data_IF_046920326540
#
_entry.id   IF_046920326540
#
_cell.length_a   1.000
_cell.length_b   1.000
_cell.length_c   1.000
_cell.angle_alpha   90.00
_cell.angle_beta   90.00
_cell.angle_gamma   90.00
#
_symmetry.space_group_name_H-M   'P 1'
#
loop_
_entity.id
_entity.type
_entity.pdbx_description
1 polymer ?
#
# COMPACT_ATOMS: atom_id res chain seq x y z
N UNK A 1 -33.84 -31.54 -11.91
CA UNK A 1 -32.76 -32.25 -11.85
C UNK A 1 -31.33 -32.03 -12.59
N UNK A 2 -32.13 -32.29 -14.08
CA UNK A 2 -30.96 -32.16 -14.85
C UNK A 2 -30.88 -30.34 -15.10
N UNK A 3 -31.32 -29.71 -14.94
CA UNK A 3 -30.55 -28.41 -16.09
C UNK A 3 -29.79 -27.83 -14.73
N UNK A 4 -29.72 -27.99 -13.64
CA UNK A 4 -28.59 -28.14 -12.49
C UNK A 4 -27.80 -28.93 -12.85
N UNK A 5 -27.91 -29.51 -13.29
CA UNK A 5 -26.12 -30.68 -13.33
C UNK A 5 -25.52 -30.36 -15.05
N UNK A 6 -26.13 -29.37 -15.45
CA UNK A 6 -26.23 -28.72 -17.17
C UNK A 6 -25.10 -27.71 -16.56
N UNK A 7 -25.69 -27.02 -15.81
CA UNK A 7 -25.56 -25.27 -15.74
C UNK A 7 -23.86 -25.92 -14.40
N UNK A 8 -24.20 -26.79 -13.50
CA UNK A 8 -22.72 -27.01 -13.23
C UNK A 8 -21.20 -27.97 -14.21
N UNK A 9 -21.78 -28.70 -15.12
CA UNK A 9 -21.00 -29.01 -16.59
C UNK A 9 -20.71 -27.92 -16.78
N UNK A 10 -21.26 -26.80 -17.26
CA UNK A 10 -21.26 -25.77 -17.79
C UNK A 10 -20.11 -24.85 -16.83
N UNK A 11 -19.96 -24.27 -16.29
CA UNK A 11 -19.51 -23.89 -15.38
C UNK A 11 -18.15 -24.30 -14.92
N UNK A 12 -18.16 -25.85 -14.54
CA UNK A 12 -16.20 -26.63 -14.88
C UNK A 12 -16.10 -26.75 -16.11
N UNK A 13 -16.42 -26.37 -17.26
CA UNK A 13 -15.79 -26.50 -18.68
C UNK A 13 -15.67 -24.83 -18.44
N UNK A 14 -15.97 -24.03 -17.84
CA UNK A 14 -15.47 -22.34 -18.47
C UNK A 14 -13.82 -22.12 -17.69
N UNK A 15 -12.99 -22.17 -18.97
CA UNK A 15 -11.49 -22.09 -18.52
C UNK A 15 -11.39 -20.94 -17.62
N UNK A 16 -12.23 -19.73 -17.97
CA UNK A 16 -12.02 -18.14 -17.51
C UNK A 16 -12.20 -18.05 -16.01
N UNK A 17 -13.61 -19.19 -16.09
CA UNK A 17 -14.27 -19.37 -14.43
C UNK A 17 -12.83 -19.73 -13.39
N UNK A 18 -12.40 -20.99 -13.88
CA UNK A 18 -10.91 -21.41 -13.43
C UNK A 18 -9.97 -20.24 -13.05
N UNK A 19 -9.37 -19.27 -13.89
CA UNK A 19 -8.61 -17.76 -13.97
C UNK A 19 -8.73 -17.58 -12.96
N UNK A 20 -10.22 -16.81 -12.91
CA UNK A 20 -10.42 -16.29 -12.15
C UNK A 20 -10.84 -16.89 -10.25
N UNK A 21 -11.03 -17.87 -10.22
CA UNK A 21 -10.92 -18.89 -8.83
C UNK A 21 -9.39 -18.92 -8.37
N UNK A 22 -8.29 -19.71 -9.55
CA UNK A 22 -7.02 -19.48 -8.97
C UNK A 22 -6.32 -18.18 -8.64
N UNK A 23 -6.74 -17.62 -9.48
CA UNK A 23 -6.79 -15.70 -9.36
C UNK A 23 -6.68 -15.49 -8.10
N UNK A 24 -7.92 -15.52 -7.42
CA UNK A 24 -8.28 -15.26 -6.60
C UNK A 24 -7.86 -15.74 -5.21
N UNK A 25 -7.34 -17.14 -5.50
CA UNK A 25 -6.60 -17.92 -4.85
C UNK A 25 -5.48 -17.57 -3.96
N UNK A 26 -4.68 -17.66 -5.44
CA UNK A 26 -3.29 -16.94 -5.37
C UNK A 26 -2.34 -15.58 -5.78
N UNK A 27 -3.33 -14.87 -6.56
CA UNK A 27 -2.53 -13.31 -6.77
C UNK A 27 -2.98 -12.64 -5.73
N UNK A 28 -4.07 -12.13 -4.50
CA UNK A 28 -3.82 -11.33 -3.37
C UNK A 28 -2.71 -11.79 -2.49
N UNK A 29 -2.84 -13.61 -2.26
CA UNK A 29 -1.59 -13.93 -1.56
C UNK A 29 -0.27 -13.58 -1.29
N UNK A 30 -0.15 -13.38 -2.68
CA UNK A 30 0.96 -13.73 -3.62
C UNK A 30 1.24 -11.93 -3.56
N UNK A 31 0.81 -10.92 -3.81
CA UNK A 31 0.95 -9.50 -3.55
C UNK A 31 1.00 -9.51 -2.14
N UNK A 32 0.18 -10.06 -1.29
CA UNK A 32 0.26 -9.81 0.51
C UNK A 32 1.99 -9.72 0.78
N UNK A 33 2.53 -11.34 0.50
CA UNK A 33 3.95 -11.25 0.34
C UNK A 33 4.89 -10.53 0.12
N UNK A 34 4.53 -10.34 -1.34
CA UNK A 34 5.57 -9.37 -2.37
C UNK A 34 5.38 -8.16 -1.11
N UNK A 35 4.37 -7.41 -0.73
CA UNK A 35 3.98 -5.98 -0.35
C UNK A 35 4.85 -6.09 1.40
N UNK A 36 5.27 -7.75 1.83
CA UNK A 36 5.77 -7.57 2.86
C UNK A 36 7.24 -8.08 2.65
N UNK A 37 7.45 -7.96 1.93
CA UNK A 37 9.12 -8.35 1.39
C UNK A 37 9.96 -7.36 0.34
N UNK A 38 8.64 -6.46 -0.51
CA UNK A 38 9.14 -5.17 -0.56
C UNK A 38 9.21 -4.21 0.15
N UNK A 39 10.59 -4.12 1.29
CA UNK A 39 11.09 -2.63 1.85
C UNK A 39 11.02 -1.70 0.51
N UNK A 40 11.15 -0.80 0.72
CA UNK A 40 11.41 0.57 0.02
C UNK A 40 12.68 0.52 0.31
N UNK A 41 13.00 0.64 -1.03
CA UNK A 41 14.94 0.46 -1.63
C UNK A 41 15.39 1.71 0.14
N UNK A 42 16.46 0.55 0.70
CA UNK A 42 16.71 1.19 2.21
C UNK A 42 17.53 3.06 1.76
N UNK A 43 17.63 3.96 2.38
CA UNK A 43 18.57 5.07 2.04
C UNK A 43 19.96 4.49 2.93
N UNK A 44 21.29 5.11 2.16
CA UNK A 44 22.38 4.74 2.79
C UNK A 44 22.96 5.53 2.59
N UNK A 45 24.19 5.63 3.93
CA UNK A 45 25.37 6.60 4.11
C UNK A 45 26.96 6.20 3.86
N UNK A 46 27.29 7.18 3.72
CA UNK A 46 29.20 7.09 3.57
C UNK A 46 29.98 7.95 4.09
N UNK A 47 30.76 8.15 4.99
CA UNK A 47 31.28 8.66 6.16
C UNK A 47 33.04 8.43 5.21
N UNK A 48 33.26 9.93 5.00
CA UNK A 48 34.88 9.97 4.41
C UNK A 48 36.02 9.66 5.78
N UNK A 49 35.41 10.18 6.85
CA UNK A 49 36.36 10.33 7.97
C UNK A 49 35.71 9.19 9.53
N UNK A 50 35.80 7.94 9.48
CA UNK A 50 35.10 7.42 10.41
C UNK A 50 35.48 7.91 12.08
N UNK A 51 36.64 8.89 12.58
CA UNK A 51 37.22 9.33 13.18
C UNK A 51 36.84 10.85 13.40
N UNK A 52 36.20 11.69 13.02
CA UNK A 52 35.27 12.88 13.04
C UNK A 52 34.54 12.42 13.69
N UNK A 53 34.44 13.06 15.13
CA UNK A 53 33.30 13.17 16.23
C UNK A 53 31.88 13.28 15.87
N UNK A 54 31.79 14.47 15.12
CA UNK A 54 30.13 14.89 14.56
C UNK A 54 29.77 14.36 13.47
N UNK A 55 30.69 13.45 12.35
CA UNK A 55 30.39 12.43 11.53
C UNK A 55 29.45 11.28 12.07
N UNK A 56 30.65 11.11 13.06
CA UNK A 56 30.40 9.70 13.50
C UNK A 56 28.44 9.23 14.69
N UNK A 57 28.48 11.09 15.31
CA UNK A 57 27.43 11.45 15.78
C UNK A 57 26.12 11.16 14.33
N UNK A 58 26.61 12.50 13.23
CA UNK A 58 25.16 12.16 12.52
C UNK A 58 24.99 10.86 11.90
N UNK A 59 26.22 9.58 11.66
CA UNK A 59 26.01 8.19 10.82
C UNK A 59 25.23 7.47 12.51
N UNK A 60 25.61 7.98 14.03
CA UNK A 60 24.38 7.17 14.43
C UNK A 60 23.08 7.49 14.90
N UNK A 61 22.58 8.92 14.69
CA UNK A 61 21.16 9.59 14.02
C UNK A 61 20.73 8.99 12.71
N UNK A 62 21.50 8.66 11.65
CA UNK A 62 20.77 8.05 10.51
C UNK A 62 20.97 6.50 10.26
N UNK A 63 21.76 5.78 11.14
CA UNK A 63 21.42 4.30 11.54
C UNK A 63 20.23 3.77 12.56
N UNK A 64 19.62 4.99 13.59
CA UNK A 64 18.57 4.85 14.02
C UNK A 64 17.37 5.30 12.95
N UNK A 65 17.46 6.13 11.86
CA UNK A 65 16.55 6.71 11.01
C UNK A 65 16.28 5.49 9.78
N UNK A 66 17.31 4.44 10.33
CA UNK A 66 16.93 2.93 9.22
C UNK A 66 17.80 3.22 8.18
N UNK A 67 19.22 4.32 8.19
CA UNK A 67 20.37 3.93 6.59
C UNK A 67 20.87 3.00 7.43
N UNK A 68 21.95 2.38 5.85
CA UNK A 68 22.72 1.28 5.91
C UNK A 68 24.25 2.05 5.68
N UNK A 69 25.20 1.63 6.40
CA UNK A 69 26.67 1.93 6.31
C UNK A 69 26.65 1.00 4.97
N UNK A 70 27.61 2.16 4.29
CA UNK A 70 28.42 2.01 2.72
C UNK A 70 29.95 2.17 2.77
N UNK A 71 30.76 0.96 2.47
CA UNK A 71 32.26 0.57 2.19
C UNK A 71 32.60 2.12 1.24
N UNK A 72 32.06 2.35 0.43
CA UNK A 72 32.44 3.41 -0.36
C UNK A 72 31.60 4.43 -0.93
N UNK A 73 32.18 5.64 -1.33
CA UNK A 73 31.01 6.40 -2.18
C UNK A 73 31.43 6.25 -3.38
N UNK A 74 31.86 5.54 -4.13
CA UNK A 74 31.40 5.05 -5.42
C UNK A 74 30.88 3.87 -5.28
N UNK A 75 30.60 2.77 -4.29
CA UNK A 75 29.36 1.94 -4.21
C UNK A 75 28.26 2.54 -4.10
N UNK A 76 28.53 3.68 -3.22
CA UNK A 76 26.87 4.27 -2.92
C UNK A 76 26.17 5.04 -3.82
N UNK A 77 27.55 5.54 -4.81
CA UNK A 77 26.58 6.25 -6.06
C UNK A 77 26.16 5.35 -7.20
N UNK A 78 26.96 4.05 -7.12
CA UNK A 78 26.30 3.46 -8.18
C UNK A 78 25.38 2.70 -7.91
N UNK A 79 24.88 2.17 -6.83
CA UNK A 79 23.82 1.50 -6.53
C UNK A 79 22.31 2.74 -6.19
N UNK A 80 22.71 3.86 -5.69
CA UNK A 80 21.70 4.71 -5.84
C UNK A 80 21.30 4.85 -7.39
N UNK A 81 22.49 5.16 -8.19
CA UNK A 81 22.24 5.67 -9.97
C UNK A 81 21.30 4.22 -10.29
N UNK A 82 21.86 3.07 -9.56
CA UNK A 82 20.79 1.58 -10.46
C UNK A 82 19.53 1.43 -9.53
N UNK A 83 19.10 2.52 -8.79
CA UNK A 83 17.99 2.87 -8.39
C UNK A 83 17.61 1.33 -7.11
N UNK A 84 19.28 0.94 -6.93
CA UNK A 84 19.12 -0.13 -5.58
C UNK A 84 18.57 0.48 -4.21
N UNK A 85 19.04 1.82 -4.27
CA UNK A 85 18.91 2.73 -2.84
C UNK A 85 17.68 4.05 -3.24
N UNK A 86 17.00 4.25 -2.38
CA UNK A 86 16.70 5.19 -2.50
C UNK A 86 17.09 6.66 -2.72
N UNK A 87 18.28 6.61 -1.51
CA UNK A 87 19.15 7.65 -1.49
C UNK A 87 20.17 7.56 -0.91
N UNK A 88 21.57 8.11 -1.03
CA UNK A 88 22.34 8.13 -0.51
C UNK A 88 23.11 9.69 0.36
N UNK A 89 23.63 9.52 1.73
CA UNK A 89 24.32 10.88 2.23
C UNK A 89 25.73 10.60 2.12
N UNK A 90 26.25 11.68 1.43
CA UNK A 90 27.99 11.44 1.88
C UNK A 90 28.26 12.71 2.76
N UNK A 91 28.87 11.71 3.89
CA UNK A 91 29.50 12.69 5.33
C UNK A 91 30.85 13.60 5.19
N UNK A 92 31.30 14.28 5.15
CA UNK A 92 32.58 14.77 4.63
C UNK A 92 33.49 14.43 6.36
N UNK A 93 34.96 14.67 5.53
CA UNK A 93 35.77 14.44 6.73
C UNK A 93 35.92 15.32 7.61
N UNK A 94 35.56 16.43 7.38
CA UNK A 94 35.99 17.81 7.85
C UNK A 94 34.62 18.73 8.47
N UNK A 95 33.34 17.77 9.24
CA UNK A 95 32.23 18.15 9.28
C UNK A 95 32.15 19.21 10.86
N UNK A 96 33.41 18.49 11.73
CA UNK A 96 33.57 19.08 13.01
C UNK A 96 34.06 20.68 12.54
N UNK A 97 35.18 20.55 11.98
CA UNK A 97 35.54 22.00 11.99
C UNK A 97 34.93 22.90 10.95
N UNK A 98 33.80 22.47 9.61
CA UNK A 98 32.99 23.49 9.40
C UNK A 98 32.02 23.50 10.60
N UNK A 99 30.89 22.75 11.07
CA UNK A 99 30.08 23.35 12.52
C UNK A 99 30.73 24.23 13.17
N UNK A 100 32.19 24.43 13.77
CA UNK A 100 32.65 24.80 14.38
C UNK A 100 33.00 26.18 14.05
N UNK A 101 33.50 26.22 12.66
CA UNK A 101 33.43 27.74 11.90
C UNK A 101 32.42 28.31 11.63
N UNK A 102 31.32 27.33 11.65
CA UNK A 102 29.68 27.97 11.08
C UNK A 102 29.57 27.92 9.76
N UNK A 103 30.47 27.61 9.22
CA UNK A 103 30.16 26.85 7.66
C UNK A 103 28.99 25.59 7.71
N UNK A 104 28.12 26.11 7.68
CA UNK A 104 26.72 25.43 7.06
C UNK A 104 26.68 24.56 5.56
N UNK A 105 26.71 25.39 4.78
CA UNK A 105 25.97 25.28 3.41
C UNK A 105 26.77 24.24 2.76
N UNK A 106 25.85 23.52 2.45
CA UNK A 106 26.53 21.85 1.43
C UNK A 106 27.68 21.06 2.89
N UNK A 107 27.23 20.81 4.11
CA UNK A 107 28.01 20.48 5.14
C UNK A 107 27.60 18.94 5.10
N UNK A 108 26.49 18.59 4.39
CA UNK A 108 26.65 16.81 3.71
C UNK A 108 25.75 16.78 1.88
N UNK A 109 25.91 15.87 1.43
CA UNK A 109 25.92 15.65 0.32
C UNK A 109 24.68 14.73 0.13
N UNK A 110 23.45 14.71 -0.45
CA UNK A 110 22.49 14.03 -0.56
C UNK A 110 22.17 13.70 -1.86
N UNK A 111 22.49 12.50 -2.28
CA UNK A 111 22.16 11.57 -3.24
C UNK A 111 20.90 11.18 -3.26
N UNK A 112 20.11 11.40 -4.62
CA UNK A 112 18.85 10.72 -4.57
C UNK A 112 18.48 9.79 -6.22
N UNK A 113 17.96 8.54 -6.07
CA UNK A 113 17.92 7.93 -7.17
C UNK A 113 16.64 8.68 -8.12
N UNK A 114 16.92 8.73 -8.69
CA UNK A 114 15.79 9.13 -10.02
C UNK A 114 14.76 8.62 -10.05
N UNK A 115 14.59 7.23 -9.48
CA UNK A 115 13.15 6.34 -9.24
C UNK A 115 12.76 6.34 -7.67
N UNK A 116 14.11 7.52 -6.90
CA UNK A 116 12.82 7.65 -5.25
C UNK A 116 11.61 7.75 -5.18
N UNK A 117 10.71 7.13 -4.74
CA UNK A 117 9.18 7.62 -4.16
C UNK A 117 9.06 8.45 -3.09
N UNK A 118 10.09 8.37 -2.33
CA UNK A 118 10.07 9.11 -0.98
C UNK A 118 11.10 10.54 -0.79
N UNK A 119 11.63 11.21 -1.68
CA UNK A 119 12.96 12.07 -1.78
C UNK A 119 12.76 12.84 -0.63
N UNK A 120 11.56 13.44 0.16
CA UNK A 120 11.69 14.18 0.65
C UNK A 120 11.51 13.49 2.17
N UNK A 121 11.36 12.89 2.15
CA UNK A 121 10.94 11.89 4.03
C UNK A 121 12.61 11.41 3.97
N UNK A 122 13.77 10.94 3.32
CA UNK A 122 15.06 10.63 3.55
C UNK A 122 15.65 12.13 3.53
N UNK A 123 15.02 12.98 2.85
CA UNK A 123 15.96 14.60 2.81
C UNK A 123 16.01 15.23 4.54
N UNK A 124 14.49 14.67 5.04
CA UNK A 124 13.96 15.47 5.92
C UNK A 124 14.67 14.56 7.40
N UNK A 125 14.68 13.14 7.41
CA UNK A 125 15.62 12.62 7.92
C UNK A 125 17.27 12.89 8.68
N UNK A 126 17.80 12.94 7.02
CA UNK A 126 19.44 13.48 7.27
C UNK A 126 19.01 14.98 7.13
N UNK A 127 18.42 15.63 7.24
CA UNK A 127 18.22 17.08 7.67
C UNK A 127 17.99 16.93 9.44
N UNK A 128 16.91 16.36 9.57
CA UNK A 128 17.00 15.88 11.19
C UNK A 128 18.71 15.70 11.56
N UNK A 129 18.75 15.03 11.57
CA UNK A 129 20.33 13.75 11.82
C UNK A 129 21.49 15.29 12.13
N UNK A 130 21.32 16.21 10.99
CA UNK A 130 22.46 16.90 10.61
C UNK A 130 22.17 18.19 11.96
N UNK A 131 20.83 18.50 12.11
CA UNK A 131 20.21 19.97 13.13
C UNK A 131 20.28 18.94 14.74
N UNK A 132 19.92 17.31 14.82
CA UNK A 132 20.34 17.15 16.62
C UNK A 132 22.17 17.20 16.67
N UNK A 133 22.86 17.21 16.09
CA UNK A 133 24.42 17.25 15.99
C UNK A 133 24.69 19.31 16.24
N UNK A 134 23.94 19.58 15.36
CA UNK A 134 24.37 21.52 15.14
C UNK A 134 23.65 22.00 16.74
N UNK A 135 22.43 21.86 16.88
CA UNK A 135 21.96 22.65 17.45
C UNK A 135 22.17 23.09 18.67
N UNK A 136 23.67 21.99 19.45
CA UNK A 136 24.61 22.67 20.62
C UNK A 136 25.46 23.99 20.28
N UNK A 137 26.07 23.53 18.80
CA UNK A 137 26.79 25.13 18.39
C UNK A 137 26.09 25.98 18.19
N UNK A 138 24.92 26.43 17.66
CA UNK A 138 23.87 27.19 18.00
C UNK A 138 24.28 27.67 19.33
N UNK A 139 23.80 26.90 19.94
CA UNK A 139 23.07 27.45 21.47
C UNK A 139 24.46 28.03 22.28
N UNK A 140 25.24 27.65 21.99
CA UNK A 140 26.56 27.82 22.63
C UNK A 140 27.31 29.42 22.19
N UNK A 141 27.21 29.20 21.19
CA UNK A 141 27.42 30.93 20.27
C UNK A 141 26.21 31.74 20.68
N UNK A 142 25.46 32.09 21.17
CA UNK A 142 24.33 32.51 22.26
C UNK A 142 24.64 32.67 23.07
N UNK A 143 24.88 31.58 24.03
CA UNK A 143 25.12 31.80 25.76
C UNK A 143 26.68 31.82 25.77
N UNK A 144 27.34 32.27 24.41
CA UNK A 144 29.08 32.42 25.18
C UNK A 144 29.51 33.09 25.85
N UNK A 145 28.48 34.93 25.65
CA UNK A 145 28.71 36.08 26.70
C UNK A 145 28.21 35.67 28.54
N UNK A 146 27.32 34.26 28.41
CA UNK A 146 27.27 34.12 29.99
C UNK A 146 28.20 32.95 30.27
N UNK A 147 29.19 32.56 29.48
CA UNK A 147 30.18 31.90 29.81
C UNK A 147 30.32 30.32 29.76
N UNK A 148 29.38 29.42 28.77
CA UNK A 148 28.78 28.88 28.66
C UNK A 148 29.52 27.70 27.65
N UNK A 149 30.08 26.49 27.65
CA UNK A 149 31.15 26.27 26.98
C UNK A 149 30.15 25.35 25.86
N UNK A 150 30.89 25.18 24.62
CA UNK A 150 30.41 24.05 23.57
C UNK A 150 30.17 22.59 23.92
N UNK A 151 30.74 22.15 24.89
CA UNK A 151 31.10 20.95 25.46
C UNK A 151 29.88 20.59 26.63
N UNK A 152 29.68 21.93 27.53
CA UNK A 152 29.00 21.64 28.23
C UNK A 152 27.46 21.73 27.26
N UNK A 153 27.24 22.59 26.49
CA UNK A 153 25.86 22.23 25.47
C UNK A 153 25.84 20.88 24.90
N UNK A 154 27.06 20.29 24.65
CA UNK A 154 26.79 19.21 23.76
C UNK A 154 26.21 18.05 24.77
N UNK A 155 26.74 18.25 26.14
CA UNK A 155 26.72 17.04 27.02
C UNK A 155 24.82 17.22 27.52
N UNK A 156 24.47 18.39 27.52
CA UNK A 156 23.06 19.20 27.96
C UNK A 156 22.34 18.59 27.19
N UNK A 157 22.43 18.43 25.64
CA UNK A 157 21.74 18.28 24.26
C UNK A 157 21.65 16.50 24.69
N UNK A 158 22.90 15.81 24.55
CA UNK A 158 22.70 14.87 24.65
C UNK A 158 21.58 14.15 26.19
N UNK A 159 21.69 14.47 26.53
CA UNK A 159 21.11 14.15 28.21
C UNK A 159 19.66 14.41 27.73
N UNK A 160 19.23 15.98 27.12
CA UNK A 160 18.02 16.06 26.48
C UNK A 160 17.12 14.87 25.75
N UNK A 161 18.21 14.35 24.83
CA UNK A 161 18.02 13.56 23.96
C UNK A 161 17.22 12.38 24.31
N UNK A 162 18.50 11.76 25.13
CA UNK A 162 18.42 10.10 25.54
C UNK A 162 16.97 10.46 27.02
N UNK A 163 16.94 11.56 27.46
CA UNK A 163 15.51 11.42 28.39
C UNK A 163 14.75 12.03 27.89
N UNK A 164 14.46 11.88 26.20
CA UNK A 164 13.04 12.25 25.20
C UNK A 164 12.49 13.45 25.98
N UNK A 165 12.99 14.52 26.02
CA UNK A 165 13.05 16.02 26.32
C UNK A 165 12.53 16.79 25.02
N UNK A 166 13.70 16.21 23.94
CA UNK A 166 13.64 16.99 22.97
C UNK A 166 12.71 16.10 22.57
N UNK A 167 11.18 16.50 22.40
CA UNK A 167 10.48 15.96 21.31
C UNK A 167 10.26 14.13 21.06
N UNK A 168 9.13 13.72 21.52
CA UNK A 168 8.86 12.23 21.23
C UNK A 168 7.84 12.04 20.25
N UNK A 169 7.82 11.79 19.09
CA UNK A 169 6.92 11.75 18.37
C UNK A 169 6.37 9.90 18.15
N UNK A 170 4.98 10.06 19.08
CA UNK A 170 4.37 8.73 18.63
C UNK A 170 3.68 8.82 17.81
N UNK A 171 3.69 8.05 16.41
CA UNK A 171 3.26 7.82 15.40
C UNK A 171 1.79 6.59 16.17
N UNK A 172 0.57 7.09 16.09
CA UNK A 172 -0.55 6.40 16.30
C UNK A 172 -1.12 6.87 15.35
N UNK A 173 -2.13 5.53 14.95
CA UNK A 173 -3.13 5.99 13.68
C UNK A 173 -4.57 6.28 14.61
N UNK A 174 -5.08 6.67 13.61
CA UNK A 174 -6.42 7.95 14.54
C UNK A 174 -7.40 7.24 15.97
N UNK A 175 -7.19 5.41 16.12
CA UNK A 175 -7.64 5.07 16.93
C UNK A 175 -6.68 4.87 18.52
N UNK A 176 -6.01 5.67 18.02
CA UNK A 176 -4.83 5.80 19.24
C UNK A 176 -3.27 4.57 19.01
N UNK A 177 -3.68 3.20 18.02
CA UNK A 177 -3.32 2.44 18.06
C UNK A 177 -1.65 2.69 17.37
N UNK A 178 -0.38 1.55 17.43
CA UNK A 178 0.77 1.60 16.84
C UNK A 178 0.23 1.07 15.16
N UNK A 179 0.76 1.87 14.19
CA UNK A 179 0.83 1.52 12.90
C UNK A 179 1.30 0.07 12.31
N UNK A 180 0.26 -0.94 12.27
CA UNK A 180 1.29 -2.26 12.19
C UNK A 180 1.95 -2.03 11.00
N UNK A 181 3.08 -2.62 10.56
CA UNK A 181 3.93 -2.81 9.50
C UNK A 181 3.85 -3.59 8.11
N UNK A 182 2.25 -4.32 8.64
CA UNK A 182 1.55 -5.29 6.98
C UNK A 182 0.60 -4.25 6.86
N UNK A 183 0.26 -2.95 7.22
CA UNK A 183 -0.31 -1.97 6.51
C UNK A 183 -0.46 -1.91 5.02
N UNK A 184 1.08 -1.54 4.44
CA UNK A 184 1.38 -1.95 2.71
C UNK A 184 0.28 -3.27 2.77
N UNK A 185 0.84 -4.43 2.62
CA UNK A 185 0.64 -5.45 2.43
C UNK A 185 -0.59 -5.97 2.69
N UNK A 186 -1.63 -5.79 3.64
CA UNK A 186 -3.02 -5.02 3.46
C UNK A 186 -3.45 -4.79 2.75
N UNK A 187 -2.98 -3.61 2.11
CA UNK A 187 -3.61 -2.60 1.01
C UNK A 187 -3.33 -3.48 -0.14
N UNK A 188 -2.84 -3.76 -0.73
CA UNK A 188 -1.92 -4.82 -1.91
C UNK A 188 -3.26 -6.04 -1.71
N UNK A 189 -3.09 -6.72 -0.51
CA UNK A 189 -4.26 -8.03 -0.88
C UNK A 189 -5.68 -7.85 -1.06
N UNK A 190 -6.20 -6.84 -0.24
CA UNK A 190 -7.49 -5.94 -0.11
C UNK A 190 -7.89 -5.50 -2.06
N UNK A 191 -6.44 -4.65 -2.39
CA UNK A 191 -6.67 -4.39 -3.73
C UNK A 191 -6.60 -5.41 -4.69
N UNK A 192 -6.10 -6.22 -4.49
CA UNK A 192 -5.94 -7.50 -5.22
C UNK A 192 -7.29 -8.44 -5.14
N UNK A 193 -8.16 -8.72 -4.05
CA UNK A 193 -8.69 -9.03 -4.14
C UNK A 193 -10.32 -9.14 -4.06
N UNK A 194 -10.68 -7.27 -4.14
CA UNK A 194 -11.69 -6.62 -4.59
C UNK A 194 -11.69 -7.00 -5.84
N UNK A 195 -10.90 -6.80 -6.67
CA UNK A 195 -11.10 -6.14 -8.37
C UNK A 195 -11.65 -7.21 -8.60
N UNK A 196 -10.38 -8.69 -8.54
CA UNK A 196 -10.64 -9.93 -8.82
C UNK A 196 -12.36 -10.42 -8.76
N UNK A 197 -12.27 -9.82 -7.13
CA UNK A 197 -14.39 -10.54 -7.12
C UNK A 197 -15.15 -9.72 -8.12
N UNK A 198 -14.87 -8.44 -8.31
CA UNK A 198 -15.55 -7.79 -8.88
C UNK A 198 -15.91 -8.26 -10.72
N UNK A 199 -14.70 -8.25 -10.67
CA UNK A 199 -14.41 -8.82 -12.16
C UNK A 199 -15.15 -10.38 -12.54
N UNK A 200 -14.48 -10.96 -11.50
CA UNK A 200 -15.00 -12.52 -11.58
C UNK A 200 -16.57 -12.54 -11.55
N UNK A 201 -17.31 -11.59 -10.66
CA UNK A 201 -18.31 -11.98 -10.36
C UNK A 201 -19.26 -11.09 -11.49
N UNK A 202 -18.81 -10.74 -12.17
CA UNK A 202 -19.39 -10.34 -13.67
C UNK A 202 -19.31 -10.99 -14.77
N UNK A 203 -17.70 -11.30 -15.47
CA UNK A 203 -17.45 -12.21 -16.27
C UNK A 203 -17.88 -13.75 -16.27
N UNK A 204 -17.71 -14.28 -14.91
CA UNK A 204 -17.84 -15.43 -14.86
C UNK A 204 -19.25 -15.96 -14.33
N UNK A 205 -19.96 -15.10 -13.66
CA UNK A 205 -21.08 -15.45 -12.73
C UNK A 205 -22.07 -14.69 -14.28
N UNK A 206 -22.17 -13.41 -13.86
CA UNK A 206 -23.37 -12.54 -14.14
C UNK A 206 -23.40 -12.53 -15.63
N UNK A 207 -22.65 -12.19 -16.38
CA UNK A 207 -22.96 -12.05 -18.05
C UNK A 207 -22.83 -13.39 -18.61
N UNK A 208 -22.33 -14.57 -18.44
CA UNK A 208 -22.75 -15.53 -19.04
C UNK A 208 -24.06 -16.36 -18.59
N UNK A 209 -24.19 -15.96 -17.30
CA UNK A 209 -25.63 -16.78 -16.94
C UNK A 209 -26.99 -15.99 -17.14
N UNK A 210 -27.08 -14.14 -17.49
CA UNK A 210 -27.78 -13.52 -18.08
C UNK A 210 -28.10 -14.00 -19.61
N UNK A 211 -27.25 -14.06 -20.27
CA UNK A 211 -26.93 -15.00 -21.44
C UNK A 211 -27.63 -15.87 -21.49
N UNK A 212 -27.28 -16.73 -20.96
CA UNK A 212 -27.96 -18.53 -20.85
C UNK A 212 -29.53 -18.22 -20.47
N UNK A 213 -29.92 -17.86 -19.31
CA UNK A 213 -31.32 -17.55 -19.12
C UNK A 213 -32.13 -16.77 -19.89
N UNK A 214 -31.57 -15.67 -20.90
CA UNK A 214 -32.40 -15.19 -22.18
C UNK A 214 -32.53 -15.68 -23.25
N UNK A 215 -31.48 -16.63 -23.43
CA UNK A 215 -31.85 -18.09 -24.71
C UNK A 215 -32.97 -18.64 -24.10
N UNK A 216 -32.68 -19.32 -22.93
CA UNK A 216 -33.79 -20.02 -22.54
C UNK A 216 -35.11 -19.84 -22.11
N UNK A 217 -34.96 -18.01 -21.78
CA UNK A 217 -36.56 -17.45 -21.74
C UNK A 217 -37.61 -17.76 -22.64
N UNK A 218 -37.29 -17.89 -23.73
CA UNK A 218 -37.86 -18.23 -24.88
C UNK A 218 -38.22 -19.51 -25.67
N UNK A 219 -37.92 -20.87 -24.56
CA UNK A 219 -38.18 -21.64 -24.47
C UNK A 219 -39.10 -22.09 -23.57
N UNK A 220 -38.86 -21.91 -21.92
CA UNK A 220 -39.24 -21.96 -20.75
C UNK A 220 -39.66 -20.87 -20.08
N UNK A 221 -40.14 -19.52 -20.76
CA UNK A 221 -40.51 -18.73 -19.80
C UNK A 221 -39.43 -17.60 -18.88
N UNK A 222 -39.39 -16.36 -18.94
CA UNK A 222 -38.68 -15.51 -18.05
C UNK A 222 -38.27 -16.05 -16.85
N UNK A 223 -39.40 -16.03 -16.02
CA UNK A 223 -39.60 -16.14 -14.68
C UNK A 223 -39.02 -17.45 -14.10
N UNK A 224 -39.03 -18.67 -15.52
CA UNK A 224 -38.73 -19.75 -14.78
C UNK A 224 -37.31 -20.13 -15.41
N UNK A 225 -36.69 -19.13 -16.65
CA UNK A 225 -35.64 -19.66 -16.53
C UNK A 225 -34.85 -18.81 -15.64
N UNK A 226 -35.21 -17.89 -15.06
CA UNK A 226 -34.80 -16.51 -14.10
C UNK A 226 -34.31 -17.64 -12.76
N UNK A 227 -35.61 -18.39 -12.33
CA UNK A 227 -35.53 -19.13 -11.31
C UNK A 227 -34.82 -20.74 -11.34
N UNK A 228 -34.39 -21.32 -12.01
CA UNK A 228 -34.26 -22.33 -12.40
C UNK A 228 -32.96 -22.11 -13.24
N UNK A 229 -32.39 -21.62 -13.56
CA UNK A 229 -30.73 -21.48 -14.08
C UNK A 229 -30.21 -20.48 -13.52
N UNK A 230 -30.94 -18.61 -13.76
CA UNK A 230 -30.13 -18.01 -13.14
C UNK A 230 -29.53 -18.24 -11.64
N UNK A 231 -30.84 -18.01 -11.13
CA UNK A 231 -30.10 -18.15 -9.52
C UNK A 231 -29.31 -19.19 -8.44
N UNK A 232 -29.45 -20.43 -8.97
CA UNK A 232 -28.68 -21.25 -8.87
C UNK A 232 -27.40 -21.52 -9.39
N UNK A 233 -26.82 -20.83 -10.21
CA UNK A 233 -25.84 -20.77 -11.17
C UNK A 233 -25.26 -19.42 -10.39
N UNK A 234 -25.90 -18.63 -10.09
CA UNK A 234 -24.85 -17.37 -9.66
C UNK A 234 -25.05 -18.00 -7.88
N UNK A 235 -25.76 -18.84 -7.15
CA UNK A 235 -25.18 -19.06 -5.86
C UNK A 235 -23.83 -20.25 -6.12
N UNK A 236 -23.70 -20.97 -7.33
CA UNK A 236 -23.06 -22.13 -7.25
C UNK A 236 -21.66 -21.32 -7.72
N UNK A 237 -21.61 -20.79 -8.47
CA UNK A 237 -20.81 -20.17 -9.12
C UNK A 237 -19.86 -19.22 -8.12
N UNK A 238 -20.84 -18.18 -7.20
CA UNK A 238 -20.58 -17.33 -6.20
C UNK A 238 -19.94 -18.31 -5.10
N UNK A 239 -20.32 -19.21 -4.68
CA UNK A 239 -19.78 -20.16 -3.78
C UNK A 239 -18.55 -20.43 -3.64
N UNK A 240 -17.67 -20.61 -5.41
CA UNK A 240 -16.56 -21.31 -5.66
C UNK A 240 -15.40 -19.93 -5.82
N UNK A 241 -15.98 -18.57 -6.06
CA UNK A 241 -15.24 -17.38 -5.63
C UNK A 241 -15.22 -17.02 -4.65
N UNK A 242 -16.59 -17.56 -3.27
CA UNK A 242 -16.25 -17.00 -2.24
C UNK A 242 -15.25 -18.12 -1.43
N UNK A 243 -15.30 -19.39 -1.88
CA UNK A 243 -14.58 -20.63 -1.52
C UNK A 243 -13.02 -20.05 -1.82
N UNK A 244 -12.46 -19.39 -2.61
CA UNK A 244 -11.42 -18.88 -3.57
C UNK A 244 -11.09 -17.86 -2.29
N UNK A 245 -11.78 -17.10 -2.24
CA UNK A 245 -11.74 -15.55 -1.65
C UNK A 245 -11.29 -16.10 0.06
N UNK A 246 -11.96 -17.41 0.20
CA UNK A 246 -11.48 -17.89 1.75
C UNK A 246 -10.48 -18.43 2.17
N UNK A 247 -9.92 -19.12 0.83
CA UNK A 247 -8.52 -19.60 0.70
C UNK A 247 -7.55 -18.45 0.68
N UNK A 248 -7.77 -17.70 0.26
CA UNK A 248 -6.99 -16.25 -0.36
C UNK A 248 -6.55 -15.86 1.17
N UNK A 249 -7.77 -15.56 1.97
CA UNK A 249 -7.67 -15.14 3.24
C UNK A 249 -6.75 -15.39 4.28
N UNK A 250 -7.03 -16.93 4.32
CA UNK A 250 -6.30 -18.13 4.87
C UNK A 250 -4.59 -18.50 4.33
N UNK A 251 -4.20 -18.48 3.31
CA UNK A 251 -3.11 -17.82 2.98
C UNK A 251 -2.60 -16.97 3.55
N UNK A 252 -3.09 -15.75 3.46
CA UNK A 252 -2.70 -14.58 3.95
C UNK A 252 -2.27 -14.49 5.10
N UNK A 253 -3.46 -15.33 5.74
CA UNK A 253 -2.90 -15.28 7.31
C UNK A 253 -4.19 -13.87 7.98
N UNK A 254 -5.31 -13.58 6.76
CA UNK A 254 -6.08 -12.31 7.08
C UNK A 254 -7.07 -12.87 7.29
N UNK A 255 -7.27 -13.47 8.55
CA UNK A 255 -8.66 -14.02 8.98
C UNK A 255 -10.15 -12.61 9.16
N UNK A 256 -9.22 -11.93 9.31
CA UNK A 256 -10.33 -10.32 9.59
C UNK A 256 -11.02 -9.78 8.31
N UNK A 257 -10.43 -10.66 7.51
CA UNK A 257 -11.00 -10.09 5.96
C UNK A 257 -11.85 -11.31 5.43
N UNK A 258 -12.27 -12.42 6.08
CA UNK A 258 -13.41 -13.11 5.43
C UNK A 258 -14.73 -12.36 5.52
N UNK A 259 -15.42 -12.03 6.42
CA UNK A 259 -16.27 -11.74 6.65
C UNK A 259 -17.04 -10.39 5.64
N UNK A 260 -15.62 -9.38 6.13
CA UNK A 260 -15.73 -7.87 4.77
C UNK A 260 -16.29 -8.44 2.90
N UNK A 261 -14.77 -9.60 2.44
CA UNK A 261 -14.74 -9.98 1.71
C UNK A 261 -16.51 -10.56 0.57
N UNK A 262 -16.88 -11.36 1.84
CA UNK A 262 -18.07 -12.33 1.89
C UNK A 262 -19.66 -11.23 1.36
N UNK A 263 -19.44 -10.54 2.35
CA UNK A 263 -20.67 -9.21 2.21
C UNK A 263 -20.42 -8.36 0.95
N UNK A 264 -18.97 -7.94 0.67
CA UNK A 264 -18.84 -7.27 -0.83
C UNK A 264 -18.71 -8.07 -1.70
N UNK A 265 -18.94 -9.56 -1.72
CA UNK A 265 -18.94 -10.69 -3.38
C UNK A 265 -20.68 -10.13 -3.15
N UNK A 266 -21.39 -10.65 -1.92
CA UNK A 266 -22.85 -10.59 -1.88
C UNK A 266 -23.46 -9.19 -2.75
N UNK A 267 -22.84 -8.44 -2.14
CA UNK A 267 -23.29 -6.94 -2.49
C UNK A 267 -22.57 -6.71 -4.07
N UNK A 268 -21.85 -7.27 -4.46
CA UNK A 268 -21.33 -7.56 -6.13
C UNK A 268 -22.07 -7.86 -6.95
N UNK A 269 -22.71 -8.76 -6.35
CA UNK A 269 -23.81 -10.16 -7.28
C UNK A 269 -25.28 -9.42 -7.12
N UNK A 270 -25.24 -8.68 -6.10
CA UNK A 270 -26.67 -8.16 -6.00
C UNK A 270 -26.82 -6.89 -7.35
N UNK A 271 -25.19 -6.05 -7.20
CA UNK A 271 -25.26 -5.18 -7.99
C UNK A 271 -25.48 -5.62 -9.83
N UNK A 272 -24.91 -6.59 -9.66
CA UNK A 272 -24.60 -7.27 -11.08
C UNK A 272 -26.39 -8.24 -11.75
N UNK A 273 -26.97 -8.17 -10.49
CA UNK A 273 -28.27 -8.59 -10.92
C UNK A 273 -29.11 -7.70 -11.20
N UNK A 274 -28.91 -6.25 -10.28
CA UNK A 274 -29.74 -4.98 -11.14
C UNK A 274 -29.21 -4.88 -12.39
N UNK A 275 -28.18 -4.57 -12.49
CA UNK A 275 -27.40 -4.10 -13.99
C UNK A 275 -28.24 -5.15 -14.98
N UNK A 276 -28.03 -6.55 -14.70
CA UNK A 276 -28.78 -7.75 -15.52
C UNK A 276 -30.32 -7.64 -15.67
N UNK A 277 -30.96 -6.67 -14.92
CA UNK A 277 -32.13 -6.32 -15.63
C UNK A 277 -32.26 -4.78 -16.82
N UNK A 278 -31.07 -4.88 -16.88
CA UNK A 278 -31.60 -3.40 -17.95
C UNK A 278 -30.91 -4.11 -19.66
N UNK A 279 -31.66 -3.44 -19.99
CA UNK A 279 -31.42 -3.77 -21.66
C UNK A 279 -29.98 -3.46 -22.61
N UNK A 280 -29.37 -4.61 -22.90
CA UNK A 280 -28.10 -4.08 -24.06
C UNK A 280 -26.94 -4.59 -23.10
N UNK A 281 -26.36 -5.57 -24.16
CA UNK A 281 -25.11 -6.20 -23.29
C UNK A 281 -23.58 -5.39 -23.49
N UNK A 282 -23.71 -4.55 -24.85
CA UNK A 282 -22.25 -4.11 -25.07
C UNK A 282 -21.75 -2.49 -24.50
N UNK A 283 -22.92 -2.18 -24.05
CA UNK A 283 -22.31 -1.07 -23.10
C UNK A 283 -21.71 -1.55 -21.94
N UNK A 284 -22.46 -2.60 -21.01
CA UNK A 284 -22.33 -3.24 -19.79
C UNK A 284 -21.33 -3.61 -19.80
N UNK A 285 -20.51 -4.46 -20.73
CA UNK A 285 -19.36 -4.51 -20.72
C UNK A 285 -18.02 -3.83 -20.36
N UNK A 286 -18.48 -2.67 -21.22
CA UNK A 286 -17.51 -1.44 -21.18
C UNK A 286 -18.02 -1.13 -19.38
N UNK A 287 -19.13 -0.66 -19.40
CA UNK A 287 -18.88 0.14 -17.90
C UNK A 287 -18.50 -0.88 -17.05
N UNK A 288 -18.46 -1.79 -16.65
CA UNK A 288 -17.76 -2.52 -15.89
C UNK A 288 -16.56 -2.53 -16.00
N UNK A 289 -15.83 -2.43 -16.93
CA UNK A 289 -14.64 -1.96 -17.12
C UNK A 289 -13.92 -0.49 -16.82
N UNK A 290 -15.01 0.28 -17.27
CA UNK A 290 -14.95 1.26 -16.52
C UNK A 290 -15.06 1.56 -15.16
N UNK A 291 -15.75 1.23 -14.61
CA UNK A 291 -16.22 1.30 -13.12
C UNK A 291 -14.69 0.57 -12.72
N UNK A 292 -14.16 -0.76 -13.20
CA UNK A 292 -13.19 -0.94 -12.76
C UNK A 292 -12.03 0.01 -12.78
N UNK A 293 -11.33 0.37 -13.62
CA UNK A 293 -10.19 1.29 -14.22
C UNK A 293 -11.04 2.35 -13.27
N UNK A 294 -11.20 3.26 -13.26
CA UNK A 294 -11.98 4.34 -12.05
C UNK A 294 -11.84 3.85 -10.61
N UNK A 295 -12.06 2.74 -10.26
CA UNK A 295 -11.69 1.98 -8.85
C UNK A 295 -10.58 1.89 -8.84
N UNK A 296 -9.72 1.67 -9.74
CA UNK A 296 -8.47 1.58 -9.02
C UNK A 296 -7.46 3.29 -9.16
N UNK A 297 -8.34 4.25 -9.90
CA UNK A 297 -7.77 5.44 -9.96
C UNK A 297 -8.36 5.94 -8.38
N UNK A 298 -9.26 5.81 -7.56
CA UNK A 298 -10.05 6.47 -6.85
C UNK A 298 -9.90 5.39 -5.29
N UNK A 299 -9.67 3.99 -5.67
CA UNK A 299 -9.26 3.66 -4.00
C UNK A 299 -8.44 3.82 -3.65
N UNK A 300 -8.79 3.57 -1.98
CA UNK A 300 -7.75 3.46 -0.91
C UNK A 300 -6.35 2.66 -1.17
N UNK A 301 -7.07 1.58 -1.31
CA UNK A 301 -5.53 0.99 -1.88
C UNK A 301 -5.24 0.57 -3.11
N UNK A 302 -5.37 1.64 -3.97
CA UNK A 302 -4.33 1.95 -5.05
C UNK A 302 -3.50 3.02 -5.03
N UNK A 303 -3.83 4.27 -5.85
CA UNK A 303 -3.86 5.56 -6.53
C UNK A 303 -4.42 6.28 -5.44
N UNK A 304 -5.60 6.58 -4.61
CA UNK A 304 -6.32 7.30 -3.51
C UNK A 304 -6.01 8.83 -4.12
N UNK A 305 -6.64 9.25 -5.55
CA UNK A 305 -7.05 10.62 -5.52
C UNK A 305 -7.54 11.19 -4.45
N UNK A 306 -8.52 10.92 -3.89
CA UNK A 306 -9.12 11.63 -2.52
C UNK A 306 -7.84 12.34 -1.70
N UNK A 307 -6.95 12.25 -1.85
CA UNK A 307 -5.67 12.95 -1.32
C UNK A 307 -5.81 14.53 -1.96
N UNK A 308 -5.85 14.22 -3.00
CA UNK A 308 -5.41 15.15 -4.34
C UNK A 308 -7.09 16.11 -3.99
N UNK A 309 -8.21 15.32 -4.30
CA UNK A 309 -9.45 16.32 -4.02
C UNK A 309 -10.37 15.58 -3.12
N UNK A 310 -10.94 15.72 -1.64
CA UNK A 310 -11.40 15.46 -1.04
C UNK A 310 -12.61 15.16 -1.46
N UNK A 311 -13.73 15.85 -2.78
CA UNK A 311 -14.55 15.48 -3.09
C UNK A 311 -14.87 14.51 -3.32
N UNK A 312 -13.96 13.58 -3.82
CA UNK A 312 -14.21 12.38 -4.63
C UNK A 312 -14.13 11.08 -3.71
N UNK A 313 -13.77 11.59 -2.52
CA UNK A 313 -13.51 10.06 -1.17
C UNK A 313 -15.14 9.71 -1.31
N UNK A 314 -16.40 11.06 -1.26
CA UNK A 314 -17.82 10.05 -1.30
C UNK A 314 -18.33 9.59 -2.33
N UNK A 315 -17.71 9.84 -3.61
CA UNK A 315 -17.71 8.88 -4.77
C UNK A 315 -17.60 7.40 -4.68
N UNK A 316 -16.08 6.98 -3.99
CA UNK A 316 -16.17 5.54 -3.64
C UNK A 316 -16.81 4.69 -3.28
N UNK A 317 -17.96 4.97 -2.22
CA UNK A 317 -18.99 4.40 -1.68
C UNK A 317 -20.09 3.47 -3.12
N UNK A 318 -20.09 4.73 -4.30
CA UNK A 318 -20.82 3.89 -5.21
C UNK A 318 -20.28 2.63 -6.21
N UNK A 319 -18.73 2.78 -5.81
CA UNK A 319 -17.70 1.74 -6.73
C UNK A 319 -17.77 0.54 -6.29
N UNK A 320 -18.34 -0.33 -6.12
CA UNK A 320 -18.55 -1.83 -6.47
C UNK A 320 -16.62 -2.40 -5.62
N UNK A 321 -15.66 -2.38 -6.09
CA UNK A 321 -14.29 -2.85 -5.71
C UNK A 321 -13.88 -2.03 -4.20
N UNK A 322 -14.44 -0.95 -4.00
CA UNK A 322 -14.43 -0.63 -2.67
C UNK A 322 -15.07 -0.58 -1.53
N UNK A 323 -16.07 -1.34 -1.84
CA UNK A 323 -16.74 -2.23 -0.74
C UNK A 323 -16.17 -3.12 0.01
N UNK A 324 -15.35 -3.85 -0.55
CA UNK A 324 -14.36 -4.96 0.37
C UNK A 324 -14.16 -3.92 2.01
N UNK A 325 -13.02 -2.72 0.95
CA UNK A 325 -12.31 -1.62 1.76
C UNK A 325 -13.67 -1.17 3.04
N UNK A 326 -14.32 -0.46 2.66
CA UNK A 326 -15.71 0.20 4.05
C UNK A 326 -15.97 -1.16 4.91
N UNK A 327 -16.16 -2.81 4.13
CA UNK A 327 -16.11 -3.37 4.92
C UNK A 327 -15.79 -4.13 6.30
N UNK A 328 -14.33 -4.23 5.30
CA UNK A 328 -13.29 -4.04 6.57
C UNK A 328 -12.91 -3.34 7.84
N UNK A 329 -13.97 -2.09 7.83
CA UNK A 329 -13.33 -1.17 8.79
C UNK A 329 -12.66 -0.11 8.98
N UNK A 330 -11.66 -0.10 7.61
CA UNK A 330 -10.66 0.73 7.62
C UNK A 330 -10.96 1.98 7.37
N UNK A 331 -12.15 2.89 7.81
CA UNK A 331 -12.00 4.28 7.48
C UNK A 331 -11.06 4.87 8.85
#
# INVERSE_FOLDING_TARGET
MKLLFFSLKKTLRTPLYWIFVLGILLLPPFFYHVGRHTAAPPSAYYMENPQDPDSALVAGYLDRAGFVSYPSEEALRRDVERGELEGGVLIPDDLTDRLTRGDYKGSLYFLISATSLLPDLWQNHTSAALLAVYAPYISARYLEEGGITLEEMKEAYQEMIQTGQLFHFVITARDGRAIPDTARSRRFFLGALSLLLFLGSYFCISAPLAETAAQQSLRIGRGRAFRTLYVPGVLLRGLGLAAAALGACLISGERGFVLPAAGALAAMLLFHLLLGLLPGRSWKDLLIIFIALFSLAIAPMYLDLSLLVPAIAKVRFLLPPCWVWFLSGML
#
